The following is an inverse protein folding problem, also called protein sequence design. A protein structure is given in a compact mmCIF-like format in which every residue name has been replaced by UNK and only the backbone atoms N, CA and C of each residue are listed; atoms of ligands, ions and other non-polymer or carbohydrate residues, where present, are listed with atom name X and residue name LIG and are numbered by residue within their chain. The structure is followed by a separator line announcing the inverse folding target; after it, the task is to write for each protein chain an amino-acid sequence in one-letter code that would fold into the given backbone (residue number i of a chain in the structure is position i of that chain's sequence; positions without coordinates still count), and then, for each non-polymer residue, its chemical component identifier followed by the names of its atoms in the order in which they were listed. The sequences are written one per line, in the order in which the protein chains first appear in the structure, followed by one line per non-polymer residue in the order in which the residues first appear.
data_IF_009681313755
#
_entry.id   IF_009681313755
#
_cell.length_a   1.000
_cell.length_b   1.000
_cell.length_c   1.000
_cell.angle_alpha   90.00
_cell.angle_beta   90.00
_cell.angle_gamma   90.00
#
_symmetry.space_group_name_H-M   'P 1'
#
loop_
_entity.id
_entity.type
_entity.pdbx_description
1 polymer ?
#
# COMPACT_ATOMS: atom_id res chain seq x y z
N UNK A 1 -25.24 -18.60 18.61
CA UNK A 1 -24.72 -18.71 17.26
C UNK A 1 -23.92 -16.89 17.72
N UNK A 2 -22.68 -17.07 17.43
CA UNK A 2 -22.19 -15.74 17.51
C UNK A 2 -21.98 -14.69 16.63
N UNK A 3 -22.39 -13.96 16.32
CA UNK A 3 -22.63 -13.47 14.83
C UNK A 3 -21.38 -12.35 15.08
N UNK A 4 -20.34 -12.09 14.65
CA UNK A 4 -19.16 -11.64 14.16
C UNK A 4 -19.31 -10.04 13.40
N UNK A 5 -19.78 -9.21 14.60
CA UNK A 5 -19.86 -7.69 13.08
C UNK A 5 -18.30 -7.55 13.33
N UNK A 6 -17.90 -7.63 11.43
CA UNK A 6 -16.66 -7.13 11.56
C UNK A 6 -17.34 -5.55 10.65
N UNK A 7 -16.04 -4.59 10.95
CA UNK A 7 -16.60 -3.04 10.42
C UNK A 7 -15.55 -3.08 9.53
N UNK A 8 -16.05 -2.38 8.23
CA UNK A 8 -14.28 -2.33 7.21
C UNK A 8 -14.85 -0.28 7.14
N UNK A 9 -13.67 -0.15 6.67
CA UNK A 9 -13.47 1.80 5.76
C UNK A 9 -12.53 1.23 5.23
N UNK A 10 -12.78 1.54 4.01
CA UNK A 10 -11.71 2.11 2.82
C UNK A 10 -12.28 3.15 1.95
N UNK A 11 -11.14 3.61 1.30
CA UNK A 11 -11.25 4.73 0.48
C UNK A 11 -12.09 4.12 -1.20
N UNK A 12 -12.18 2.86 -1.31
CA UNK A 12 -12.36 2.42 -2.62
C UNK A 12 -14.06 1.60 -2.26
N UNK A 13 -15.22 1.88 -2.78
CA UNK A 13 -16.24 1.46 -2.80
C UNK A 13 -16.23 -0.22 -3.40
N UNK A 14 -15.16 -0.89 -4.40
CA UNK A 14 -15.21 -2.04 -4.67
C UNK A 14 -14.71 -2.94 -2.96
N UNK A 15 -13.86 -2.29 -2.54
CA UNK A 15 -13.26 -3.15 -1.71
C UNK A 15 -14.66 -3.47 -0.72
N UNK A 16 -15.44 -2.20 -0.56
CA UNK A 16 -16.48 -2.92 0.43
C UNK A 16 -17.53 -3.53 0.18
N UNK A 17 -17.91 -3.81 -1.59
CA UNK A 17 -18.61 -4.65 -2.39
C UNK A 17 -17.76 -5.74 -1.85
N UNK A 18 -16.30 -5.94 -1.79
CA UNK A 18 -15.64 -7.69 -1.90
C UNK A 18 -16.09 -8.20 -0.32
N UNK A 19 -15.94 -7.26 0.87
CA UNK A 19 -16.27 -7.34 2.38
C UNK A 19 -17.70 -7.93 2.18
N UNK A 20 -18.95 -7.62 1.38
CA UNK A 20 -20.08 -7.57 1.59
C UNK A 20 -20.44 -9.14 0.86
N UNK A 21 -19.24 -9.42 -0.26
CA UNK A 21 -19.33 -10.63 -0.83
C UNK A 21 -18.90 -12.09 -0.10
N UNK A 22 -18.50 -11.49 0.75
CA UNK A 22 -18.10 -12.59 1.89
C UNK A 22 -18.76 -13.11 2.63
N UNK A 23 -19.48 -12.20 3.23
CA UNK A 23 -20.27 -11.86 4.95
C UNK A 23 -20.89 -13.20 5.31
N UNK A 24 -21.69 -13.67 4.47
CA UNK A 24 -22.63 -15.22 4.75
C UNK A 24 -21.57 -16.46 5.23
N UNK A 25 -20.20 -16.11 4.36
CA UNK A 25 -19.30 -17.03 5.18
C UNK A 25 -18.42 -17.05 6.55
N UNK A 26 -19.65 -16.21 7.08
CA UNK A 26 -18.83 -15.94 8.49
C UNK A 26 -17.21 -15.19 9.03
N UNK A 27 -16.43 -14.04 7.88
CA UNK A 27 -15.31 -13.90 7.66
C UNK A 27 -15.04 -13.02 8.89
N UNK A 28 -13.81 -13.19 9.32
CA UNK A 28 -13.16 -12.85 10.22
C UNK A 28 -12.68 -11.40 9.47
N UNK A 29 -11.85 -10.60 11.05
CA UNK A 29 -11.02 -9.13 10.05
C UNK A 29 -9.95 -9.62 9.16
N UNK A 30 -9.10 -10.52 9.27
CA UNK A 30 -8.00 -10.74 8.31
C UNK A 30 -8.92 -11.62 6.93
N UNK A 31 -9.33 -12.33 6.69
CA UNK A 31 -10.59 -12.36 5.61
C UNK A 31 -11.11 -11.01 4.60
N UNK A 32 -11.81 -10.37 5.41
CA UNK A 32 -12.02 -9.09 4.85
C UNK A 32 -10.92 -7.95 4.39
N UNK A 33 -9.39 -8.10 5.38
CA UNK A 33 -8.22 -7.31 4.80
C UNK A 33 -7.89 -8.14 3.38
N UNK A 34 -7.86 -9.08 3.65
CA UNK A 34 -7.34 -9.99 2.29
C UNK A 34 -8.21 -9.98 0.88
N UNK A 35 -9.61 -10.10 1.04
CA UNK A 35 -10.15 -9.50 0.03
C UNK A 35 -10.48 -8.09 -0.28
N UNK A 36 -10.85 -7.59 -0.07
CA UNK A 36 -10.60 -6.06 0.48
C UNK A 36 -9.44 -5.05 -0.61
N UNK A 37 -8.17 -5.31 -0.10
CA UNK A 37 -7.15 -5.16 -0.10
C UNK A 37 -6.50 -5.60 -1.83
N UNK A 38 -6.81 -7.11 -2.28
CA UNK A 38 -6.56 -7.33 -2.96
C UNK A 38 -7.62 -6.81 -4.53
N UNK A 39 -9.35 -6.40 -3.95
CA UNK A 39 -9.72 -5.54 -4.82
C UNK A 39 -9.39 -4.39 -5.10
N UNK A 40 -9.30 -3.66 -4.07
CA UNK A 40 -8.43 -2.60 -4.25
C UNK A 40 -7.13 -2.62 -5.61
N UNK A 41 -6.54 -3.53 -5.33
CA UNK A 41 -5.26 -3.49 -6.28
C UNK A 41 -5.85 -3.46 -7.64
N UNK A 42 -7.07 -4.22 -7.74
CA UNK A 42 -7.56 -4.57 -9.00
C UNK A 42 -8.46 -3.49 -9.36
N UNK A 43 -8.75 -2.47 -8.94
CA UNK A 43 -10.05 -1.49 -9.27
C UNK A 43 -9.57 -0.13 -8.79
N UNK A 44 -8.19 0.34 -8.24
CA UNK A 44 -8.01 1.24 -7.89
C UNK A 44 -6.62 1.91 -8.84
N UNK A 45 -6.31 1.50 -9.65
CA UNK A 45 -5.27 1.99 -10.71
C UNK A 45 -4.88 3.16 -10.54
N UNK A 46 -3.81 3.04 -10.49
CA UNK A 46 -3.09 4.31 -10.49
C UNK A 46 -2.82 5.16 -8.58
N UNK A 47 -3.39 4.37 -7.72
CA UNK A 47 -3.60 4.51 -6.19
C UNK A 47 -3.34 3.20 -5.77
N UNK A 48 -3.45 2.64 -5.95
CA UNK A 48 -3.16 1.17 -5.73
C UNK A 48 -2.52 0.48 -6.44
N UNK A 49 -1.63 -0.63 -6.48
CA UNK A 49 -1.05 -1.70 -7.89
C UNK A 49 -1.22 -2.87 -7.67
N UNK A 50 -1.11 -3.76 -8.24
CA UNK A 50 -0.86 -5.54 -7.73
C UNK A 50 0.49 -5.27 -7.35
N UNK A 51 1.40 -4.76 -7.40
CA UNK A 51 2.91 -4.75 -7.22
C UNK A 51 2.98 -3.47 -6.15
N UNK A 52 2.44 -3.23 -5.55
CA UNK A 52 2.40 -1.76 -4.40
C UNK A 52 3.57 -2.52 -3.24
N UNK A 53 3.57 -1.79 -2.51
CA UNK A 53 4.04 -1.90 -0.96
C UNK A 53 3.12 -2.02 0.30
N UNK A 54 3.23 -2.32 1.76
CA UNK A 54 2.19 -1.93 2.64
C UNK A 54 2.86 -2.50 3.73
N UNK A 55 2.51 -1.58 4.30
CA UNK A 55 2.14 -1.04 5.63
C UNK A 55 1.57 -1.47 6.91
N UNK A 56 1.07 -2.63 7.30
CA UNK A 56 0.26 -3.40 8.37
C UNK A 56 0.68 -3.09 10.27
N UNK A 57 -0.49 -2.65 10.47
CA UNK A 57 -0.62 -2.97 11.72
C UNK A 57 -1.81 -2.98 12.33
N UNK A 58 -1.99 -4.55 13.48
CA UNK A 58 -2.66 -5.03 13.97
C UNK A 58 -2.93 -5.34 15.07
N UNK A 59 -3.86 -5.57 15.79
CA UNK A 59 -4.22 -5.93 16.80
C UNK A 59 -4.43 -7.26 17.36
N UNK A 60 -3.69 -7.52 18.01
CA UNK A 60 -4.02 -9.44 18.65
C UNK A 60 -4.69 -9.31 19.66
N UNK A 61 -6.09 -9.53 19.60
CA UNK A 61 -6.83 -9.82 20.81
C UNK A 61 -6.65 -10.56 21.74
N UNK A 62 -6.00 -11.45 21.61
CA UNK A 62 -6.27 -13.03 22.38
C UNK A 62 -4.90 -12.59 22.89
N UNK A 63 -4.00 -12.12 22.20
CA UNK A 63 -2.36 -11.98 23.05
C UNK A 63 -2.67 -10.53 23.70
N UNK A 64 -3.63 -9.10 23.34
CA UNK A 64 -3.78 -8.17 23.75
C UNK A 64 -2.24 -7.49 23.51
N UNK A 65 -1.99 -7.84 22.27
CA UNK A 65 -0.91 -6.90 21.76
C UNK A 65 -0.67 -6.25 20.65
N UNK A 66 -0.13 -5.17 20.06
CA UNK A 66 0.01 -4.39 18.73
C UNK A 66 0.96 -4.88 17.90
N UNK A 67 0.79 -5.18 16.45
CA UNK A 67 2.08 -5.80 16.10
C UNK A 67 2.23 -4.85 14.33
N UNK A 68 3.27 -4.86 13.88
CA UNK A 68 3.52 -3.84 12.55
C UNK A 68 3.96 -4.96 12.03
N UNK A 69 3.93 -4.69 10.66
CA UNK A 69 4.90 -5.38 9.24
C UNK A 69 5.12 -4.85 8.76
N UNK A 70 6.40 -4.34 7.97
CA UNK A 70 7.11 -3.53 7.36
C UNK A 70 6.80 -4.27 5.93
N UNK A 71 6.24 -4.12 4.90
CA UNK A 71 6.31 -4.81 3.80
C UNK A 71 6.79 -4.09 2.51
N UNK A 72 7.39 -2.87 3.08
CA UNK A 72 7.93 -1.73 1.93
C UNK A 72 9.21 -2.01 0.50
N UNK A 73 9.12 -1.17 -0.23
CA UNK A 73 9.42 -1.52 -1.52
C UNK A 73 11.02 -1.78 -1.38
N UNK A 74 11.83 -2.95 -1.99
CA UNK A 74 13.41 -3.14 -2.20
C UNK A 74 13.47 -3.42 -3.61
N UNK A 75 14.71 -1.87 -3.34
CA UNK A 75 15.51 -1.70 -4.75
C UNK A 75 16.05 -3.52 -5.31
N UNK A 76 15.80 -3.55 -6.64
CA UNK A 76 17.28 -4.96 -7.04
C UNK A 76 18.61 -4.08 -6.59
N UNK A 77 19.30 -5.37 -6.48
CA UNK A 77 20.79 -5.26 -5.85
C UNK A 77 21.63 -5.06 -7.03
N UNK A 78 21.60 -5.08 -7.68
CA UNK A 78 22.14 -4.68 -9.77
C UNK A 78 21.11 -3.82 -10.19
N UNK A 79 21.41 -2.38 -9.42
CA UNK A 79 20.72 -0.94 -9.67
C UNK A 79 21.24 -0.34 -11.17
N UNK A 80 20.68 -0.94 -12.06
CA UNK A 80 21.76 -0.42 -13.59
C UNK A 80 21.57 1.68 -13.36
N UNK A 81 22.70 2.10 -12.50
CA UNK A 81 22.93 3.60 -13.26
C UNK A 81 22.00 4.27 -13.53
N UNK A 82 22.61 5.58 -14.52
CA UNK A 82 21.89 6.79 -14.72
C UNK A 82 20.98 6.38 -16.05
N UNK A 83 20.55 5.19 -16.26
CA UNK A 83 19.43 4.81 -17.36
C UNK A 83 18.62 5.73 -17.11
N UNK A 84 17.99 6.27 -16.24
CA UNK A 84 16.81 6.97 -15.51
C UNK A 84 16.43 8.40 -16.24
N UNK A 85 16.96 8.93 -16.86
CA UNK A 85 17.08 10.16 -17.54
C UNK A 85 16.04 10.00 -19.11
N UNK A 86 16.40 9.05 -19.66
CA UNK A 86 16.02 8.32 -20.45
C UNK A 86 13.84 8.27 -20.51
N UNK A 87 14.05 7.87 -19.34
CA UNK A 87 12.40 7.67 -19.18
C UNK A 87 11.60 8.51 -17.92
N UNK A 88 12.00 9.62 -18.15
CA UNK A 88 11.69 11.02 -17.48
C UNK A 88 10.38 11.18 -17.47
N UNK A 89 9.19 11.20 -16.96
CA UNK A 89 7.84 11.65 -17.20
C UNK A 89 7.70 12.96 -16.24
N UNK A 90 6.55 13.87 -16.73
CA UNK A 90 5.81 14.67 -15.80
C UNK A 90 4.77 14.81 -15.38
N UNK A 91 3.57 14.85 -14.28
CA UNK A 91 2.76 14.95 -14.15
C UNK A 91 2.11 16.09 -13.40
N UNK A 92 0.95 16.44 -13.52
CA UNK A 92 0.25 17.57 -13.50
C UNK A 92 -0.37 16.97 -12.13
N UNK A 93 -0.25 16.09 -11.49
CA UNK A 93 -0.82 15.68 -10.06
C UNK A 93 -0.30 16.78 -9.01
N UNK A 94 -1.13 16.85 -8.16
CA UNK A 94 -0.24 17.51 -6.72
C UNK A 94 0.54 18.58 -6.97
N UNK A 95 0.36 19.37 -8.45
CA UNK A 95 0.83 20.66 -8.67
C UNK A 95 1.72 20.47 -9.49
N UNK A 96 3.11 19.49 -9.28
CA UNK A 96 4.06 19.12 -10.70
C UNK A 96 5.00 17.92 -9.74
N UNK A 97 4.26 16.68 -10.38
CA UNK A 97 5.16 15.52 -9.85
C UNK A 97 6.43 15.07 -11.03
N UNK A 98 7.65 14.92 -11.20
CA UNK A 98 8.66 14.48 -12.26
C UNK A 98 8.81 12.81 -11.46
N UNK A 99 8.44 11.70 -12.27
CA UNK A 99 9.28 10.19 -12.16
C UNK A 99 9.68 9.75 -12.81
N UNK A 100 9.47 8.48 -13.34
CA UNK A 100 10.53 7.61 -14.20
C UNK A 100 9.47 6.27 -14.56
N UNK A 101 9.66 6.05 -15.39
CA UNK A 101 8.91 4.90 -16.26
C UNK A 101 9.77 3.42 -16.95
N UNK A 102 9.61 2.64 -16.50
CA UNK A 102 10.19 1.90 -17.47
C UNK A 102 10.74 0.35 -16.79
N UNK A 103 10.79 -0.73 -17.10
CA UNK A 103 11.81 -1.70 -16.23
C UNK A 103 12.75 -1.58 -15.44
N UNK A 104 13.34 -0.31 -15.24
CA UNK A 104 14.56 -0.29 -14.92
C UNK A 104 14.21 0.50 -13.43
N UNK A 105 13.00 0.98 -13.25
CA UNK A 105 11.95 1.73 -12.31
C UNK A 105 11.78 0.58 -11.24
N UNK A 106 11.03 -0.73 -11.62
CA UNK A 106 10.74 -1.22 -11.05
C UNK A 106 11.96 -1.71 -9.29
N UNK A 107 10.83 -2.24 -8.19
CA UNK A 107 11.54 -2.59 -7.33
C UNK A 107 10.53 -3.84 -6.53
N UNK A 108 11.21 -4.39 -5.73
CA UNK A 108 10.40 -5.60 -5.68
C UNK A 108 9.23 -5.66 -4.12
N UNK A 109 8.06 -5.71 -5.24
CA UNK A 109 6.88 -5.50 -3.93
C UNK A 109 6.61 -6.54 -2.76
N UNK A 110 6.29 -6.01 -1.34
CA UNK A 110 6.13 -5.83 -0.15
C UNK A 110 4.47 -6.73 0.10
N UNK A 111 3.59 -6.42 -0.68
CA UNK A 111 2.30 -6.79 -0.13
C UNK A 111 1.86 -7.96 -0.01
N UNK A 112 2.27 -8.96 -0.90
CA UNK A 112 1.72 -10.24 -1.13
C UNK A 112 2.93 -11.09 0.19
N UNK A 113 4.27 -10.68 1.18
CA UNK A 113 4.25 -11.28 1.78
C UNK A 113 3.48 -10.96 3.10
N UNK A 114 2.89 -10.03 2.68
CA UNK A 114 2.21 -9.15 4.23
C UNK A 114 1.07 -10.27 4.41
N UNK A 115 0.10 -10.41 3.30
CA UNK A 115 -1.21 -11.17 2.65
C UNK A 115 -0.74 -12.35 3.00
N UNK A 116 0.18 -13.02 2.70
CA UNK A 116 0.98 -14.55 3.23
C UNK A 116 0.68 -14.75 4.36
N UNK A 117 1.53 -13.49 5.52
CA UNK A 117 1.54 -14.01 6.98
C UNK A 117 0.09 -13.73 7.41
N UNK A 118 -0.68 -13.04 7.01
CA UNK A 118 -1.80 -12.51 7.67
C UNK A 118 -3.13 -13.71 7.43
N UNK A 119 -3.11 -14.24 5.78
CA UNK A 119 -3.51 -15.57 5.34
C UNK A 119 -2.92 -16.61 6.54
N UNK A 120 -1.89 -17.29 6.51
CA UNK A 120 -1.56 -17.92 7.61
C UNK A 120 -1.66 -18.06 9.22
N UNK A 121 -1.86 -17.00 9.18
CA UNK A 121 -1.76 -16.34 10.67
C UNK A 121 -3.27 -16.14 11.12
N UNK A 122 -4.10 -16.06 10.41
CA UNK A 122 -5.47 -15.32 11.15
C UNK A 122 -6.45 -15.47 10.16
N UNK A 123 -6.35 -15.93 8.85
CA UNK A 123 -7.24 -16.15 7.61
C UNK A 123 -8.34 -17.28 8.49
N UNK A 124 -9.66 -17.42 8.54
CA UNK A 124 -10.49 -18.41 8.60
C UNK A 124 -11.13 -18.79 7.64
N UNK A 125 -11.20 -18.05 6.10
CA UNK A 125 -11.64 -18.72 5.18
C UNK A 125 -10.67 -19.08 4.26
N UNK A 126 -10.86 -20.18 2.68
CA UNK A 126 -9.88 -20.64 2.15
C UNK A 126 -9.50 -19.17 1.22
N UNK A 127 -8.37 -19.55 0.45
CA UNK A 127 -8.28 -18.19 -0.80
C UNK A 127 -8.82 -18.09 -1.78
N UNK A 128 -9.35 -19.06 -2.10
CA UNK A 128 -9.83 -19.31 -3.47
C UNK A 128 -11.51 -18.64 -3.13
N UNK A 129 -12.05 -18.76 -1.95
CA UNK A 129 -13.39 -17.80 -1.56
C UNK A 129 -12.91 -16.35 -1.49
N UNK A 130 -11.67 -16.24 -0.57
CA UNK A 130 -11.32 -14.83 -0.49
C UNK A 130 -10.92 -13.93 -1.77
N UNK A 131 -10.38 -14.87 -2.76
CA UNK A 131 -9.82 -14.06 -4.00
C UNK A 131 -11.45 -14.12 -4.88
N UNK A 132 -12.04 -14.94 -4.96
CA UNK A 132 -13.44 -15.04 -5.98
C UNK A 132 -13.73 -13.66 -6.42
N UNK A 133 -14.09 -12.40 -5.72
CA UNK A 133 -15.09 -11.49 -6.02
C UNK A 133 -13.85 -10.65 -6.91
N UNK A 134 -12.28 -10.62 -6.22
CA UNK A 134 -11.51 -9.47 -7.05
C UNK A 134 -11.16 -10.74 -8.33
N UNK A 135 -11.17 -11.66 -8.46
CA UNK A 135 -10.31 -12.37 -10.14
C UNK A 135 -11.59 -11.88 -10.67
N UNK A 136 -13.42 -12.23 -10.09
CA UNK A 136 -14.16 -12.32 -11.32
C UNK A 136 -14.42 -10.24 -11.75
N UNK A 137 -14.06 -9.73 -10.58
CA UNK A 137 -14.47 -8.09 -11.15
C UNK A 137 -12.73 -7.96 -11.81
N UNK A 138 -11.94 -8.65 -11.99
CA UNK A 138 -10.93 -8.45 -12.64
C UNK A 138 -11.15 -8.55 -14.40
N UNK A 139 -11.90 -9.85 -14.65
CA UNK A 139 -12.20 -10.80 -15.05
C UNK A 139 -13.25 -10.03 -16.13
N UNK A 140 -14.95 -9.63 -15.84
CA UNK A 140 -15.98 -9.35 -15.67
C UNK A 140 -15.95 -7.40 -16.41
N UNK A 141 -15.17 -6.63 -15.98
CA UNK A 141 -14.95 -5.78 -15.85
C UNK A 141 -15.54 -4.91 -14.77
N UNK A 142 -14.93 -3.25 -14.53
CA UNK A 142 -15.58 -2.59 -13.68
C UNK A 142 -15.29 -0.88 -14.24
N UNK A 143 -16.23 -0.23 -13.71
CA UNK A 143 -16.10 1.80 -14.03
C UNK A 143 -14.76 1.77 -13.00
N UNK A 144 -14.44 3.00 -13.43
CA UNK A 144 -13.55 3.59 -12.90
C UNK A 144 -13.84 4.32 -11.16
N UNK A 145 -13.43 4.32 -10.00
CA UNK A 145 -13.80 5.01 -8.51
C UNK A 145 -13.03 6.61 -9.10
N UNK A 146 -14.25 7.42 -8.17
CA UNK A 146 -13.71 8.65 -8.55
C UNK A 146 -11.87 8.93 -8.05
N UNK A 147 -11.88 8.53 -7.00
CA UNK A 147 -9.90 8.98 -6.45
C UNK A 147 -9.30 7.88 -8.05
N UNK A 148 -9.37 7.25 -8.59
CA UNK A 148 -8.86 6.84 -9.81
C UNK A 148 -9.12 7.56 -11.18
N UNK A 149 -10.68 8.59 -11.45
CA UNK A 149 -10.96 9.17 -12.36
C UNK A 149 -9.97 10.87 -11.78
N UNK A 150 -9.70 11.03 -10.67
CA UNK A 150 -9.07 12.20 -10.40
C UNK A 150 -7.73 12.20 -10.78
N UNK A 151 -7.08 11.15 -10.46
CA UNK A 151 -5.65 10.65 -10.66
C UNK A 151 -5.28 10.37 -12.46
N UNK A 152 -5.96 10.37 -13.07
CA UNK A 152 -6.08 9.62 -14.24
C UNK A 152 -5.70 10.82 -15.12
N UNK A 153 -6.78 11.71 -14.70
CA UNK A 153 -6.88 13.40 -15.16
C UNK A 153 -5.66 13.95 -15.60
N UNK A 154 -4.45 13.96 -14.41
CA UNK A 154 -3.27 13.82 -14.86
C UNK A 154 -2.31 13.20 -15.28
N UNK A 155 -2.30 12.15 -15.06
CA UNK A 155 -1.42 10.69 -15.23
C UNK A 155 -1.96 9.32 -15.95
N UNK A 156 -2.96 9.78 -16.53
CA UNK A 156 -3.23 8.31 -17.76
C UNK A 156 -2.47 8.05 -19.32
N UNK A 157 -2.38 9.56 -19.62
CA UNK A 157 -1.41 9.70 -20.55
C UNK A 157 0.26 8.99 -20.20
N UNK A 158 1.11 10.17 -19.39
CA UNK A 158 2.45 10.10 -19.11
C UNK A 158 2.65 8.26 -18.49
N UNK A 159 1.43 8.01 -17.84
CA UNK A 159 2.03 6.70 -16.77
C UNK A 159 1.29 5.60 -17.64
N UNK A 160 0.38 5.44 -18.14
CA UNK A 160 0.03 4.10 -18.85
C UNK A 160 -0.02 3.96 -20.02
N UNK A 161 -0.35 5.12 -21.45
CA UNK A 161 -0.32 4.94 -22.14
C UNK A 161 0.65 5.13 -23.14
N UNK A 162 1.83 4.39 -22.41
CA UNK A 162 3.52 4.89 -23.28
C UNK A 162 3.36 3.05 -23.65
N UNK A 163 2.94 1.94 -22.77
CA UNK A 163 3.27 0.40 -23.05
C UNK A 163 1.80 -0.15 -24.07
N UNK A 164 1.67 -0.72 -24.69
CA UNK A 164 0.67 -1.04 -25.76
C UNK A 164 -0.05 -2.22 -24.95
N UNK A 165 0.46 -3.03 -23.70
CA UNK A 165 -0.35 -3.61 -22.97
C UNK A 165 -1.71 -2.93 -22.37
N UNK A 166 -1.16 -1.71 -21.90
CA UNK A 166 -1.71 -0.89 -20.66
C UNK A 166 -2.79 -0.11 -21.80
N UNK A 167 -2.49 0.31 -23.14
CA UNK A 167 -3.17 1.22 -24.15
C UNK A 167 -4.26 0.07 -24.38
N UNK A 168 -4.25 -0.99 -24.53
CA UNK A 168 -5.10 -2.36 -24.92
C UNK A 168 -6.16 -2.60 -23.85
N UNK A 169 -5.84 -2.42 -22.31
CA UNK A 169 -6.52 -2.66 -21.16
C UNK A 169 -7.36 -1.30 -20.33
N UNK A 170 -6.78 -0.14 -21.26
CA UNK A 170 -7.47 1.40 -20.59
C UNK A 170 -8.24 1.90 -21.96
N UNK A 171 -8.13 1.28 -23.33
CA UNK A 171 -8.49 1.88 -24.16
C UNK A 171 -10.26 2.78 -24.09
N UNK A 172 -10.91 1.74 -23.20
CA UNK A 172 -12.36 2.51 -23.39
C UNK A 172 -12.38 3.55 -22.41
N UNK A 173 -11.58 3.45 -21.19
CA UNK A 173 -11.56 4.71 -20.54
C UNK A 173 -11.51 5.98 -20.71
N UNK A 174 -10.08 5.63 -21.64
CA UNK A 174 -8.97 6.81 -22.19
C UNK A 174 -9.54 7.63 -23.48
N UNK A 175 -11.10 6.55 -24.07
CA UNK A 175 -12.30 7.44 -24.87
C UNK A 175 -13.30 7.78 -23.89
N UNK A 176 -13.90 7.15 -22.94
CA UNK A 176 -14.46 7.53 -22.33
C UNK A 176 -14.30 7.63 -20.85
N UNK A 177 -13.45 8.47 -19.73
CA UNK A 177 -13.35 8.27 -18.48
C UNK A 177 -14.31 8.37 -17.40
N UNK A 178 -15.27 8.72 -18.06
CA UNK A 178 -16.57 8.88 -16.64
C UNK A 178 -17.40 6.82 -16.93
N UNK A 179 -17.61 6.33 -17.83
CA UNK A 179 -18.46 5.34 -19.01
C UNK A 179 -17.58 4.23 -18.95
N UNK A 180 -16.43 4.28 -19.30
CA UNK A 180 -15.40 3.02 -19.69
C UNK A 180 -15.30 2.19 -19.01
N UNK A 181 -15.29 0.67 -18.87
CA UNK A 181 -14.89 -0.05 -18.80
C UNK A 181 -13.65 -1.04 -18.47
N UNK A 182 -12.78 -0.89 -17.58
CA UNK A 182 -11.59 -1.38 -17.50
C UNK A 182 -12.08 -3.15 -17.77
N UNK A 183 -10.75 -4.20 -18.05
CA UNK A 183 -11.20 -5.54 -17.61
C UNK A 183 -9.36 -6.39 -17.70
N UNK A 184 -9.15 -6.45 -17.17
CA UNK A 184 -7.97 -6.76 -16.70
C UNK A 184 -7.78 -8.34 -16.78
N UNK A 185 -8.10 -9.11 -18.02
CA UNK A 185 -8.01 -10.37 -17.90
C UNK A 185 -6.40 -11.45 -17.60
N UNK A 186 -5.70 -10.56 -17.81
CA UNK A 186 -4.38 -11.23 -17.53
C UNK A 186 -3.95 -11.16 -15.65
N UNK A 187 -4.53 -10.04 -15.45
CA UNK A 187 -4.76 -9.89 -13.47
C UNK A 187 -5.35 -10.78 -13.30
N UNK A 188 -6.25 -11.28 -14.06
CA UNK A 188 -7.89 -12.11 -13.39
C UNK A 188 -6.47 -13.45 -13.29
N UNK A 189 -5.99 -13.97 -14.44
CA UNK A 189 -5.61 -15.09 -14.58
C UNK A 189 -4.29 -15.09 -13.27
N UNK A 190 -3.66 -14.20 -13.24
CA UNK A 190 -2.42 -14.25 -11.59
C UNK A 190 -3.23 -14.42 -10.75
N UNK A 191 -4.40 -14.05 -10.11
CA UNK A 191 -5.47 -14.05 -9.19
C UNK A 191 -5.58 -15.30 -9.01
N UNK A 192 -6.22 -15.80 -10.28
CA UNK A 192 -6.38 -17.50 -10.09
C UNK A 192 -5.76 -18.38 -9.81
N UNK A 193 -4.01 -17.90 -10.80
CA UNK A 193 -3.00 -18.79 -10.35
C UNK A 193 -2.29 -18.55 -8.95
N UNK A 194 -2.88 -17.53 -8.24
CA UNK A 194 -2.32 -17.04 -7.00
C UNK A 194 -3.28 -17.98 -5.95
N UNK A 195 -4.31 -17.67 -6.37
CA UNK A 195 -5.67 -19.05 -5.43
C UNK A 195 -5.21 -20.03 -5.22
N UNK A 196 -4.75 -20.67 -6.21
CA UNK A 196 -4.34 -22.42 -6.39
C UNK A 196 -2.53 -22.26 -5.74
N UNK A 197 -2.04 -21.64 -5.65
CA UNK A 197 -0.73 -21.99 -5.63
C UNK A 197 -0.22 -20.48 -4.08
N UNK A 198 -0.96 -20.33 -3.47
CA UNK A 198 -0.71 -18.82 -2.22
C UNK A 198 0.20 -17.91 -3.10
N UNK A 199 0.00 -16.91 -2.37
CA UNK A 199 0.63 -15.53 -2.28
C UNK A 199 2.55 -15.28 -2.43
N UNK A 200 3.06 -16.92 -1.91
CA UNK A 200 4.31 -16.65 -1.74
C UNK A 200 4.77 -17.02 -2.85
N UNK A 201 4.06 -17.22 -4.53
CA UNK A 201 4.19 -18.05 -5.41
C UNK A 201 5.00 -16.61 -6.16
N UNK A 202 4.16 -15.42 -5.52
CA UNK A 202 4.96 -14.17 -6.06
C UNK A 202 6.38 -14.00 -5.91
N UNK A 203 6.81 -14.73 -5.18
CA UNK A 203 8.61 -14.70 -5.02
C UNK A 203 9.17 -15.71 -5.12
N UNK A 204 9.18 -16.75 -5.22
CA UNK A 204 9.69 -18.42 -5.51
C UNK A 204 9.24 -18.66 -6.51
N UNK A 205 8.17 -18.40 -7.56
CA UNK A 205 7.19 -19.42 -8.13
C UNK A 205 7.56 -18.84 -9.48
N UNK A 206 6.64 -19.06 -10.23
CA UNK A 206 6.12 -18.64 -11.83
C UNK A 206 5.93 -17.45 -12.42
N UNK A 207 5.22 -16.43 -10.90
CA UNK A 207 5.00 -14.83 -11.55
C UNK A 207 6.40 -14.25 -11.18
N UNK A 208 7.63 -14.60 -10.24
CA UNK A 208 8.35 -14.33 -9.98
C UNK A 208 9.58 -13.81 -11.35
N UNK A 209 9.42 -15.12 -12.20
CA UNK A 209 10.10 -15.73 -13.32
C UNK A 209 9.35 -14.93 -14.11
N UNK A 210 8.33 -14.80 -14.51
CA UNK A 210 7.37 -14.38 -15.70
C UNK A 210 7.79 -12.62 -15.52
N UNK A 211 8.00 -12.48 -14.51
CA UNK A 211 7.89 -10.62 -14.16
C UNK A 211 9.55 -10.53 -14.21
N UNK A 212 10.72 -11.31 -14.18
CA UNK A 212 11.86 -10.68 -14.43
C UNK A 212 12.30 -11.40 -15.86
N UNK A 213 11.65 -12.34 -16.54
CA UNK A 213 11.24 -12.30 -17.69
C UNK A 213 11.41 -11.38 -19.01
N UNK A 214 9.98 -10.70 -18.54
CA UNK A 214 9.49 -9.33 -18.62
C UNK A 214 10.52 -8.07 -18.34
N UNK A 215 11.25 -7.84 -17.42
CA UNK A 215 12.08 -6.93 -16.93
C UNK A 215 12.92 -6.84 -17.97
N UNK A 216 13.71 -8.15 -18.06
CA UNK A 216 14.97 -8.11 -18.57
C UNK A 216 14.78 -7.84 -20.18
N UNK A 217 13.70 -8.31 -20.79
CA UNK A 217 13.72 -8.40 -22.45
C UNK A 217 13.53 -6.87 -22.42
N UNK A 218 12.70 -5.85 -21.46
CA UNK A 218 12.91 -4.18 -21.83
C UNK A 218 14.33 -3.85 -21.07
N UNK A 219 15.25 -4.28 -21.04
CA UNK A 219 16.35 -3.88 -20.59
C UNK A 219 16.52 -3.44 -19.13
N UNK A 220 15.62 -3.83 -18.42
CA UNK A 220 15.29 -3.82 -16.83
C UNK A 220 16.80 -4.77 -16.09
N UNK A 221 17.22 -5.13 -14.58
CA UNK A 221 18.50 -5.55 -14.06
C UNK A 221 17.73 -6.11 -12.83
N UNK A 222 16.33 -6.53 -12.48
CA UNK A 222 16.30 -7.39 -11.62
C UNK A 222 16.49 -8.91 -11.76
N UNK A 223 16.79 -9.82 -10.84
CA UNK A 223 16.76 -10.90 -11.08
C UNK A 223 16.11 -11.71 -10.02
N UNK A 224 15.45 -13.13 -10.59
CA UNK A 224 14.97 -14.23 -9.95
C UNK A 224 15.24 -13.74 -7.93
N UNK A 225 16.53 -13.77 -7.67
CA UNK A 225 17.13 -13.53 -5.99
C UNK A 225 16.42 -12.49 -5.22
N UNK A 226 16.40 -11.50 -6.21
CA UNK A 226 15.89 -10.18 -5.69
C UNK A 226 14.49 -10.28 -5.19
N UNK A 227 13.50 -11.50 -6.02
CA UNK A 227 12.18 -11.63 -4.95
C UNK A 227 12.61 -12.95 -3.87
N UNK A 228 13.47 -13.58 -4.34
CA UNK A 228 13.54 -15.38 -3.51
C UNK A 228 14.15 -14.33 -2.37
N UNK A 229 15.13 -13.12 -1.92
CA UNK A 229 15.48 -12.97 -1.00
C UNK A 229 14.93 -11.74 -0.27
N UNK A 230 13.52 -11.18 -0.72
CA UNK A 230 12.85 -10.66 0.05
C UNK A 230 12.15 -10.87 1.04
N UNK A 231 12.34 -10.45 2.38
CA UNK A 231 11.34 -10.80 3.84
C UNK A 231 10.93 -9.06 3.87
N UNK A 232 9.46 -9.41 4.99
CA UNK A 232 9.17 -8.16 5.68
C UNK A 232 9.71 -8.31 6.24
N UNK A 233 9.65 -7.42 7.11
CA UNK A 233 10.09 -6.75 8.74
C UNK A 233 8.88 -6.77 10.02
N UNK A 234 8.98 -7.53 10.53
CA UNK A 234 7.91 -7.94 11.25
C UNK A 234 8.04 -6.65 12.96
N UNK A 235 7.30 -6.48 13.33
CA UNK A 235 7.74 -5.44 15.22
C UNK A 235 8.65 -4.00 14.71
N UNK A 236 8.68 -3.89 13.70
CA UNK A 236 9.26 -2.18 13.39
C UNK A 236 8.27 -1.13 13.38
N UNK A 237 8.12 -1.45 14.93
CA UNK A 237 6.96 -0.15 15.38
C UNK A 237 7.80 1.01 16.69
N UNK A 238 7.06 1.52 16.59
CA UNK A 238 6.78 2.83 17.83
C UNK A 238 5.87 2.48 18.14
N UNK A 239 6.12 2.74 20.09
CA UNK A 239 4.65 2.89 20.56
C UNK A 239 5.08 4.46 21.77
N UNK A 240 3.45 4.64 21.60
CA UNK A 240 4.23 6.40 22.39
C UNK A 240 2.77 6.20 23.33
N UNK A 241 2.94 6.80 24.38
CA UNK A 241 1.69 6.83 25.55
C UNK A 241 1.26 8.78 25.71
N UNK A 242 0.24 8.45 24.98
CA UNK A 242 -0.49 9.93 25.06
C UNK A 242 -1.94 9.48 26.39
N UNK A 243 -1.95 10.81 26.71
CA UNK A 243 -3.00 10.50 28.15
C UNK A 243 -3.25 9.25 28.49
N UNK A 244 -4.26 8.81 28.50
CA UNK A 244 -4.58 7.15 28.96
C UNK A 244 -4.57 6.40 27.59
N UNK A 245 -4.09 6.62 26.64
CA UNK A 245 -4.29 5.77 25.36
C UNK A 245 -2.69 5.43 24.74
N UNK A 246 -2.31 4.37 24.40
CA UNK A 246 -0.89 4.00 23.87
C UNK A 246 -1.31 4.36 22.60
N UNK A 247 -0.38 4.81 21.46
CA UNK A 247 -0.23 5.10 20.09
C UNK A 247 0.89 3.75 19.44
N UNK A 248 0.72 3.31 18.20
CA UNK A 248 1.76 2.04 17.94
C UNK A 248 1.23 3.03 16.32
N UNK A 249 2.40 3.13 16.13
CA UNK A 249 2.40 3.16 14.43
C UNK A 249 4.22 2.49 13.98
N UNK A 250 4.47 2.86 12.69
CA UNK A 250 5.77 1.77 12.00
C UNK A 250 6.78 3.06 12.15
N UNK A 251 7.75 2.66 12.32
CA UNK A 251 9.05 3.33 12.79
C UNK A 251 9.58 3.67 11.40
N UNK A 252 9.56 3.21 10.31
CA UNK A 252 10.01 3.37 8.94
C UNK A 252 9.31 2.02 8.47
N UNK A 253 9.38 2.77 6.76
CA UNK A 253 9.95 3.60 5.85
C UNK A 253 9.32 4.74 5.52
N UNK A 254 8.12 4.85 5.92
CA UNK A 254 7.13 5.79 6.10
C UNK A 254 7.26 6.89 6.99
N UNK A 255 7.41 7.98 6.52
CA UNK A 255 7.31 9.40 7.12
C UNK A 255 5.81 9.85 8.56
N UNK A 256 4.88 9.34 7.62
CA UNK A 256 3.12 9.44 8.25
C UNK A 256 3.83 9.21 9.58
N UNK A 257 3.92 8.06 10.46
CA UNK A 257 4.10 8.03 11.70
C UNK A 257 4.89 9.07 12.60
N UNK A 258 5.79 9.76 11.61
CA UNK A 258 6.62 10.85 12.51
C UNK A 258 5.77 12.34 12.43
N UNK A 259 5.08 12.55 11.20
CA UNK A 259 4.39 13.66 10.96
C UNK A 259 3.25 13.25 11.94
N UNK A 260 2.69 12.11 12.44
CA UNK A 260 1.66 12.30 13.40
C UNK A 260 2.06 12.66 14.82
N UNK A 261 3.36 12.19 14.82
CA UNK A 261 3.53 12.31 16.70
C UNK A 261 3.77 14.31 16.53
N UNK A 262 5.00 14.98 15.10
CA UNK A 262 5.14 15.80 15.43
C UNK A 262 3.84 16.92 15.52
N UNK A 263 2.51 16.62 14.77
CA UNK A 263 1.37 16.92 15.29
C UNK A 263 1.13 16.93 16.58
N UNK A 264 0.54 15.48 17.39
CA UNK A 264 0.13 15.59 18.41
C UNK A 264 1.27 16.65 19.49
N UNK A 265 2.62 16.51 19.34
CA UNK A 265 3.40 17.07 20.32
C UNK A 265 2.89 18.52 19.97
N UNK A 266 2.97 19.20 18.70
CA UNK A 266 2.16 20.88 18.78
C UNK A 266 1.26 20.97 19.53
N UNK A 267 -0.04 20.51 19.18
CA UNK A 267 -0.91 20.11 19.63
C UNK A 267 -0.87 20.15 21.18
N UNK A 268 0.01 19.47 22.47
CA UNK A 268 0.29 19.53 23.21
C UNK A 268 0.27 21.07 23.87
N UNK A 269 0.78 21.69 23.54
CA UNK A 269 1.53 23.04 23.55
C UNK A 269 0.12 24.04 23.16
N UNK A 270 -0.60 24.37 24.45
CA UNK A 270 -2.22 25.78 24.79
C UNK A 270 -1.49 26.61 23.93
N UNK A 271 -2.68 26.62 22.80
CA UNK A 271 -2.80 28.21 22.37
C UNK A 271 -2.18 28.25 20.86
N UNK A 272 -1.91 27.28 20.37
CA UNK A 272 -1.17 26.78 18.72
C UNK A 272 -2.27 26.56 18.02
N UNK A 273 -2.03 27.31 16.95
CA UNK A 273 -3.50 27.50 15.90
C UNK A 273 -2.91 26.47 15.07
N UNK A 274 -4.29 25.54 14.84
CA UNK A 274 -3.66 23.82 14.01
C UNK A 274 -3.23 24.24 12.84
N UNK A 275 -3.84 25.66 12.04
CA UNK A 275 -3.64 25.35 10.43
C UNK A 275 -2.02 25.89 10.45
N UNK A 276 -1.44 26.78 10.85
CA UNK A 276 -0.05 27.24 11.23
C UNK A 276 0.40 26.57 11.61
N UNK A 277 0.50 25.32 12.11
CA UNK A 277 1.20 23.76 12.60
C UNK A 277 1.36 23.07 12.15
N UNK A 278 0.10 22.92 10.91
CA UNK A 278 -0.22 22.03 10.05
C UNK A 278 1.24 22.23 8.90
N UNK A 279 0.96 23.74 8.45
CA UNK A 279 1.90 24.28 7.73
C UNK A 279 3.61 24.20 7.80
N UNK A 280 3.66 24.44 9.16
CA UNK A 280 4.67 24.59 9.40
C UNK A 280 5.39 23.13 9.67
N UNK A 281 4.89 21.49 9.82
CA UNK A 281 4.96 20.67 10.13
C UNK A 281 5.17 20.06 8.34
N UNK A 282 4.48 20.66 7.06
CA UNK A 282 4.78 20.51 6.47
C UNK A 282 5.97 21.06 5.71
N UNK A 283 6.43 22.30 5.83
CA UNK A 283 7.19 22.98 5.87
C UNK A 283 8.96 22.02 5.78
N UNK A 284 8.63 22.17 7.39
CA UNK A 284 9.72 21.35 8.13
C UNK A 284 9.74 19.81 7.20
N UNK A 285 8.79 19.51 6.99
CA UNK A 285 9.31 18.02 5.97
C UNK A 285 9.76 17.83 4.62
N UNK A 286 9.23 19.01 3.83
CA UNK A 286 9.87 19.75 2.56
C UNK A 286 11.58 20.01 2.91
N UNK A 287 11.66 20.75 3.97
CA UNK A 287 13.22 21.18 3.89
C UNK A 287 14.19 20.03 4.36
N UNK A 288 13.38 19.22 5.51
CA UNK A 288 14.75 18.64 6.23
C UNK A 288 13.95 16.73 6.06
N UNK A 289 13.27 16.69 5.41
CA UNK A 289 12.88 14.88 5.59
C UNK A 289 13.27 14.35 4.00
N UNK A 290 13.03 15.39 2.47
CA UNK A 290 13.35 14.49 1.38
C UNK A 290 14.64 13.82 0.89
N UNK A 291 15.32 13.54 1.72
CA UNK A 291 16.54 12.35 1.28
C UNK A 291 16.88 11.93 3.01
N UNK A 292 16.28 10.51 3.01
CA UNK A 292 16.48 9.75 4.56
C UNK A 292 17.55 8.61 4.52
N UNK A 293 17.74 8.93 5.53
CA UNK A 293 18.82 7.80 6.00
C UNK A 293 18.02 6.71 6.72
N UNK A 294 17.35 8.06 7.76
CA UNK A 294 17.13 7.11 9.29
C UNK A 294 15.98 7.47 9.80
N UNK A 295 14.99 7.21 9.40
CA UNK A 295 13.53 7.48 9.63
C UNK A 295 13.14 7.22 11.01
N UNK A 296 13.74 5.88 11.57
CA UNK A 296 13.79 5.47 12.95
C UNK A 296 13.96 6.22 13.65
N UNK A 297 15.28 6.39 14.04
CA UNK A 297 16.18 7.85 14.85
C UNK A 297 15.31 8.63 14.64
N UNK A 298 14.73 9.17 13.71
CA UNK A 298 14.17 10.55 13.33
C UNK A 298 12.62 10.43 14.20
N UNK A 299 11.70 9.53 14.26
CA UNK A 299 10.90 8.54 15.06
C UNK A 299 11.05 8.57 16.55
N UNK A 300 12.25 8.18 16.76
CA UNK A 300 12.50 8.02 18.31
C UNK A 300 12.77 9.56 18.60
N UNK A 301 13.82 10.40 18.35
CA UNK A 301 14.25 11.37 18.32
C UNK A 301 12.67 12.24 19.09
N UNK A 302 11.79 12.51 18.17
CA UNK A 302 10.33 13.04 17.86
C UNK A 302 9.54 12.65 19.93
N UNK A 303 9.69 11.27 19.83
CA UNK A 303 8.89 10.50 20.87
C UNK A 303 9.93 11.38 22.07
N UNK A 304 10.88 11.58 22.19
CA UNK A 304 12.14 11.98 22.96
C UNK A 304 11.82 13.43 23.19
N UNK A 305 11.47 14.36 22.35
CA UNK A 305 11.29 15.50 22.64
C UNK A 305 9.50 15.46 23.46
N UNK A 306 8.93 14.54 22.67
CA UNK A 306 7.70 14.73 23.02
C UNK A 306 7.43 14.82 24.51
N UNK A 307 7.97 13.53 25.07
CA UNK A 307 8.21 12.67 26.92
C UNK A 307 8.79 13.38 27.41
N UNK A 308 9.68 14.86 27.10
CA UNK A 308 10.43 15.95 27.83
C UNK A 308 9.62 17.40 27.88
N UNK A 309 8.31 17.38 27.32
CA UNK A 309 8.01 18.52 27.07
C UNK A 309 6.86 18.36 27.50
N UNK A 310 6.43 17.51 28.11
CA UNK A 310 4.91 17.12 28.58
C UNK A 310 5.35 15.87 29.99
N UNK A 311 4.90 16.71 31.42
CA UNK A 311 4.85 15.97 32.63
C UNK A 311 3.50 15.34 32.33
N UNK A 312 2.55 15.38 31.39
CA UNK A 312 1.64 13.82 31.15
C UNK A 312 0.60 14.21 29.98
N UNK A 313 1.41 13.37 28.51
CA UNK A 313 0.59 13.30 27.65
C UNK A 313 -0.03 11.89 27.04
N UNK A 314 -1.33 11.46 26.40
CA UNK A 314 -1.69 10.87 26.06
C UNK A 314 -2.01 10.62 24.66
N UNK A 315 -2.20 9.90 23.81
CA UNK A 315 -2.64 9.92 21.96
C UNK A 315 -3.40 8.81 21.10
N UNK A 316 -4.61 9.33 20.79
CA UNK A 316 -4.99 8.40 19.96
C UNK A 316 -4.92 8.41 18.47
N UNK A 317 -4.27 7.16 17.75
CA UNK A 317 -4.94 6.94 16.34
C UNK A 317 -5.56 5.52 16.57
N UNK A 318 -6.31 6.18 15.72
CA UNK A 318 -8.02 4.73 15.57
C UNK A 318 -7.90 4.46 13.67
N UNK A 319 -6.83 4.12 13.02
CA UNK A 319 -6.87 3.25 12.12
C UNK A 319 -6.99 1.87 11.97
N UNK A 320 -8.33 1.15 11.84
CA UNK A 320 -8.71 -0.43 11.98
C UNK A 320 -8.91 -0.40 10.14
N UNK A 321 -7.90 -0.60 9.82
CA UNK A 321 -8.13 -1.68 8.46
C UNK A 321 -8.49 -3.02 9.03
#
# INVERSE_FOLDING_TARGET
MFTVNVSLASTAEYSSEAAESIKDLNPNAADILITSVITSMVTDLGVVAPTASGLLTYYDGDKNSTHSVDGYFVAPKEFGGNDHEEHRISMTYGGHVETCKGANTFAVPGIYKILDLIFKRYASLPLDKLLEFPIKTAKDGFKLTQPTKDYFIHSLEPMFMWHEESKIALSNVYEDLDNGIVKLDKLSDTLNHMSDEGFNDFYIGDISKSIVETLKLEGGHAVTSDFNNYNIIEDNKFEYQYKNLKLTGHSGPSIGGLMVLKYLNALSIESQNIEETLQNIYLDRQNNYEFFGNRGELINNEIIKISKSSSTIQVLSLIHI
#
